data_IF_345113996843
#
_entry.id   IF_345113996843
#
_cell.length_a   1.000
_cell.length_b   1.000
_cell.length_c   1.000
_cell.angle_alpha   90.00
_cell.angle_beta   90.00
_cell.angle_gamma   90.00
#
_symmetry.space_group_name_H-M   'P 1'
#
loop_
_entity.id
_entity.type
_entity.pdbx_description
1 polymer ?
#
# COMPACT_ATOMS: atom_id res chain seq x y z
N UNK A 1 -23.74 33.60 -11.53
CA UNK A 1 -23.66 31.92 -12.00
C UNK A 1 -23.04 31.30 -11.91
N UNK A 2 -22.10 30.78 -11.26
CA UNK A 2 -21.37 29.57 -10.78
C UNK A 2 -22.27 28.61 -11.05
N UNK A 3 -22.02 27.72 -12.56
CA UNK A 3 -23.13 26.62 -12.99
C UNK A 3 -22.95 25.97 -12.16
N UNK A 4 -24.36 25.21 -11.61
CA UNK A 4 -24.56 24.17 -10.84
C UNK A 4 -23.54 22.75 -11.09
N UNK A 5 -23.13 22.86 -11.99
CA UNK A 5 -22.05 21.53 -12.35
C UNK A 5 -20.55 21.72 -12.09
N UNK A 6 -20.31 22.77 -11.09
CA UNK A 6 -18.89 23.13 -10.46
C UNK A 6 -18.69 22.89 -9.64
N UNK A 7 -19.64 23.02 -8.87
CA UNK A 7 -19.54 22.72 -7.35
C UNK A 7 -19.18 21.22 -7.07
N UNK A 8 -20.30 20.27 -7.71
CA UNK A 8 -20.20 19.42 -7.50
C UNK A 8 -19.34 17.86 -8.00
N UNK A 9 -18.82 18.61 -9.38
CA UNK A 9 -17.71 18.35 -9.51
C UNK A 9 -15.83 18.52 -9.09
N UNK A 10 -16.33 19.80 -8.32
CA UNK A 10 -14.92 19.57 -7.93
C UNK A 10 -15.08 19.42 -6.36
N UNK A 11 -15.49 18.88 -5.63
CA UNK A 11 -15.75 18.63 -4.69
C UNK A 11 -14.76 17.45 -4.06
N UNK A 12 -15.11 16.52 -4.65
CA UNK A 12 -13.80 15.30 -4.54
C UNK A 12 -12.45 15.49 -4.88
N UNK A 13 -12.21 16.35 -5.99
CA UNK A 13 -11.35 16.83 -6.34
C UNK A 13 -9.53 17.88 -5.26
N UNK A 14 -11.51 18.99 -4.64
CA UNK A 14 -10.37 19.39 -3.82
C UNK A 14 -10.54 18.72 -2.28
N UNK A 15 -11.44 17.74 -1.97
CA UNK A 15 -10.97 17.08 -0.94
C UNK A 15 -9.54 15.83 -1.10
N UNK A 16 -9.49 15.23 -2.46
CA UNK A 16 -8.13 14.64 -2.34
C UNK A 16 -7.18 15.72 -2.38
N UNK A 17 -7.22 17.28 -2.95
CA UNK A 17 -6.01 17.84 -2.41
C UNK A 17 -5.84 17.97 -1.10
N UNK A 18 -6.93 18.56 -0.86
CA UNK A 18 -6.56 18.97 0.97
C UNK A 18 -6.25 17.78 1.75
N UNK A 19 -6.90 16.35 1.59
CA UNK A 19 -6.35 15.30 2.44
C UNK A 19 -4.80 14.57 1.99
N UNK A 20 -4.11 15.45 0.75
CA UNK A 20 -3.16 14.82 0.05
C UNK A 20 -2.89 13.28 -0.19
N UNK A 21 -4.50 12.90 -1.05
CA UNK A 21 -4.67 11.89 -1.65
C UNK A 21 -5.28 10.75 -0.68
N UNK A 22 -5.73 11.24 0.51
CA UNK A 22 -5.97 9.98 1.20
C UNK A 22 -7.17 9.54 1.27
N UNK A 23 -7.74 8.41 0.35
CA UNK A 23 -8.56 8.31 0.68
C UNK A 23 -10.31 8.27 1.29
N UNK A 24 -9.51 7.24 2.68
CA UNK A 24 -10.52 7.38 3.77
C UNK A 24 -10.81 8.69 3.94
N UNK A 25 -10.15 9.99 4.29
CA UNK A 25 -10.03 11.40 4.41
C UNK A 25 -10.69 11.63 3.89
N UNK A 26 -11.22 11.18 2.30
CA UNK A 26 -11.94 12.06 0.89
C UNK A 26 -12.83 11.90 1.08
N UNK A 27 -13.23 10.20 1.37
CA UNK A 27 -14.33 9.64 1.84
C UNK A 27 -15.48 9.84 2.44
N UNK A 28 -14.32 10.27 3.49
CA UNK A 28 -15.33 11.03 4.81
C UNK A 28 -15.94 12.16 4.67
N UNK A 29 -14.95 13.06 3.94
CA UNK A 29 -15.44 14.40 3.39
C UNK A 29 -16.57 14.50 2.49
N UNK A 30 -16.59 13.56 1.57
CA UNK A 30 -17.68 13.53 0.71
C UNK A 30 -19.11 12.87 1.31
N UNK A 31 -18.80 11.86 2.04
CA UNK A 31 -19.70 11.64 3.24
C UNK A 31 -20.33 12.91 3.56
N UNK A 32 -19.58 13.83 4.17
CA UNK A 32 -20.44 14.61 5.24
C UNK A 32 -20.75 15.97 4.76
N UNK A 33 -20.28 16.11 3.18
CA UNK A 33 -21.38 16.75 2.25
C UNK A 33 -22.51 16.79 1.55
N UNK A 34 -22.44 15.47 1.36
CA UNK A 34 -23.72 14.29 1.36
C UNK A 34 -25.03 14.86 1.87
N UNK A 35 -24.73 14.65 3.63
CA UNK A 35 -25.34 14.39 4.39
C UNK A 35 -25.88 16.22 4.67
N UNK A 36 -25.08 17.28 4.60
CA UNK A 36 -25.30 18.71 4.54
C UNK A 36 -26.64 18.66 3.49
N UNK A 37 -26.14 18.67 1.94
CA UNK A 37 -27.23 18.35 1.27
C UNK A 37 -28.49 18.06 1.60
N UNK A 38 -28.22 16.49 1.94
CA UNK A 38 -29.68 16.04 2.26
C UNK A 38 -30.46 16.83 3.48
N UNK A 39 -29.83 17.43 4.50
CA UNK A 39 -29.76 17.90 5.38
C UNK A 39 -31.18 19.27 5.33
N UNK A 40 -30.73 19.85 4.04
CA UNK A 40 -31.30 21.01 3.18
C UNK A 40 -32.19 20.87 2.38
N UNK A 41 -31.87 19.42 1.58
CA UNK A 41 -32.98 19.38 0.83
C UNK A 41 -33.87 18.78 1.90
N UNK A 42 -34.47 18.43 2.75
CA UNK A 42 -34.89 17.64 4.09
C UNK A 42 -36.18 19.33 4.94
N UNK A 43 -34.98 20.27 4.36
CA UNK A 43 -35.61 21.64 5.56
C UNK A 43 -36.40 21.85 3.71
N UNK A 44 -35.93 22.19 3.27
CA UNK A 44 -36.77 22.94 1.18
C UNK A 44 -37.76 21.88 1.30
N UNK A 45 -38.16 20.64 1.53
CA UNK A 45 -38.97 19.71 1.10
C UNK A 45 -39.93 19.89 2.04
N UNK A 46 -39.50 20.04 3.24
CA UNK A 46 -40.85 20.07 4.72
C UNK A 46 -41.27 21.40 4.67
N UNK A 47 -40.70 22.67 4.54
CA UNK A 47 -41.44 23.72 4.27
C UNK A 47 -42.72 23.91 3.15
N UNK A 48 -42.07 23.25 2.07
CA UNK A 48 -43.09 23.41 0.95
C UNK A 48 -44.25 22.42 1.17
N UNK A 49 -44.10 21.29 1.90
CA UNK A 49 -45.29 20.39 3.04
C UNK A 49 -45.96 21.30 3.73
N UNK A 50 -45.44 21.99 4.56
CA UNK A 50 -46.13 22.34 5.60
C UNK A 50 -47.06 23.98 4.63
N UNK A 51 -46.84 24.48 3.64
CA UNK A 51 -47.07 25.61 3.37
C UNK A 51 -47.99 25.76 1.98
N UNK A 52 -48.34 23.98 2.02
CA UNK A 52 -49.30 23.26 1.54
C UNK A 52 -48.91 23.51 -0.47
N UNK A 53 -47.72 23.53 -0.68
CA UNK A 53 -47.31 23.71 -1.81
C UNK A 53 -47.17 22.38 -2.80
N UNK A 54 -47.92 21.80 -3.07
CA UNK A 54 -48.34 20.45 -3.38
C UNK A 54 -47.66 20.25 -4.80
N UNK A 55 -47.95 20.97 -5.41
CA UNK A 55 -47.30 20.53 -7.07
C UNK A 55 -45.41 21.17 -7.06
N UNK A 56 -45.28 21.60 -5.99
CA UNK A 56 -43.83 22.16 -5.91
C UNK A 56 -43.13 21.16 -5.37
N UNK A 57 -43.29 20.70 -4.00
CA UNK A 57 -43.13 19.35 -3.49
C UNK A 57 -42.61 18.38 -4.54
N UNK A 58 -43.52 18.44 -5.33
CA UNK A 58 -43.47 16.94 -6.20
C UNK A 58 -42.74 17.04 -7.37
N UNK A 59 -42.19 18.17 -7.76
CA UNK A 59 -41.57 18.99 -8.35
C UNK A 59 -39.68 18.59 -8.00
N UNK A 60 -39.93 19.96 -6.80
CA UNK A 60 -38.43 19.66 -6.31
C UNK A 60 -38.37 18.38 -5.53
N UNK A 61 -38.72 17.22 -5.38
CA UNK A 61 -38.09 15.99 -4.83
C UNK A 61 -38.17 15.60 -5.73
N UNK A 62 -38.69 15.41 -7.22
CA UNK A 62 -37.87 14.65 -8.38
C UNK A 62 -36.84 15.24 -8.77
N UNK A 63 -36.75 16.34 -9.19
CA UNK A 63 -35.48 17.38 -9.05
C UNK A 63 -34.58 16.69 -8.26
N UNK A 64 -34.37 16.74 -6.94
CA UNK A 64 -33.63 16.35 -5.62
C UNK A 64 -33.20 14.85 -6.03
N UNK A 65 -34.07 14.20 -5.89
CA UNK A 65 -33.85 12.39 -6.40
C UNK A 65 -32.89 12.55 -7.31
N UNK A 66 -33.01 13.07 -8.59
CA UNK A 66 -31.91 13.00 -9.76
C UNK A 66 -30.71 13.79 -9.38
N UNK A 67 -30.76 14.75 -8.91
CA UNK A 67 -29.61 15.70 -8.08
C UNK A 67 -28.53 14.86 -7.38
N UNK A 68 -29.41 14.12 -6.37
CA UNK A 68 -28.07 13.18 -5.40
C UNK A 68 -28.26 12.08 -6.15
N UNK A 69 -28.50 11.63 -6.60
CA UNK A 69 -28.19 10.35 -7.80
C UNK A 69 -27.20 10.61 -8.16
N UNK A 70 -26.87 11.71 -9.09
CA UNK A 70 -25.82 11.86 -10.05
C UNK A 70 -24.74 12.60 -8.93
N UNK A 71 -24.80 13.32 -8.20
CA UNK A 71 -23.95 13.27 -6.59
C UNK A 71 -23.17 12.02 -6.24
N UNK A 72 -23.89 11.03 -5.86
CA UNK A 72 -23.35 9.65 -5.73
C UNK A 72 -22.66 8.94 -6.46
N UNK A 73 -23.32 8.66 -7.46
CA UNK A 73 -22.87 8.10 -8.82
C UNK A 73 -21.56 9.10 -9.12
N UNK A 74 -20.96 10.19 -9.06
CA UNK A 74 -19.73 10.40 -9.29
C UNK A 74 -18.75 10.53 -8.16
N UNK A 75 -19.24 10.47 -7.25
CA UNK A 75 -18.53 10.36 -5.87
C UNK A 75 -18.14 8.48 -5.58
N UNK A 76 -19.09 8.03 -6.61
CA UNK A 76 -18.38 6.45 -6.58
C UNK A 76 -17.24 6.55 -7.63
N UNK A 77 -17.53 6.72 -8.38
CA UNK A 77 -16.29 7.03 -9.72
C UNK A 77 -15.04 7.56 -9.50
N UNK A 78 -15.53 8.56 -8.89
CA UNK A 78 -13.87 9.55 -7.82
C UNK A 78 -12.98 8.50 -7.15
N UNK A 79 -14.04 7.98 -6.06
CA UNK A 79 -13.22 7.00 -5.32
C UNK A 79 -12.71 5.72 -6.30
N UNK A 80 -13.61 5.28 -7.06
CA UNK A 80 -12.97 4.12 -7.74
C UNK A 80 -11.66 4.30 -8.49
N UNK A 81 -11.46 5.67 -8.96
CA UNK A 81 -10.61 6.21 -9.87
C UNK A 81 -8.84 6.45 -8.56
N UNK A 82 -9.71 7.32 -7.67
CA UNK A 82 -8.57 6.64 -6.67
C UNK A 82 -7.87 5.28 -6.35
N UNK A 83 -8.35 4.46 -6.30
CA UNK A 83 -8.31 3.25 -5.83
C UNK A 83 -7.59 2.31 -7.18
N UNK A 84 -7.54 3.26 -8.10
CA UNK A 84 -6.95 2.68 -9.54
C UNK A 84 -4.99 3.81 -9.31
N UNK A 85 -5.14 4.74 -9.11
CA UNK A 85 -4.46 5.57 -9.35
C UNK A 85 -3.41 5.12 -8.29
N UNK A 86 -3.70 4.18 -7.25
CA UNK A 86 -2.98 4.54 -6.16
C UNK A 86 -1.49 3.68 -6.14
N UNK A 87 -0.81 3.22 -6.84
CA UNK A 87 0.53 3.00 -7.59
C UNK A 87 1.31 3.80 -7.93
N UNK A 88 0.60 5.08 -8.92
CA UNK A 88 1.37 6.29 -8.66
C UNK A 88 1.25 7.13 -7.95
N UNK A 89 0.63 7.39 -6.84
CA UNK A 89 0.68 8.09 -5.84
C UNK A 89 1.83 7.11 -4.71
N UNK A 90 1.79 6.06 -4.28
CA UNK A 90 2.25 5.30 -3.48
C UNK A 90 4.09 5.27 -4.03
N UNK A 91 4.46 5.36 -5.45
CA UNK A 91 6.07 6.32 -5.49
C UNK A 91 6.07 7.34 -5.27
N UNK A 92 5.39 8.51 -5.05
CA UNK A 92 5.71 9.88 -4.47
C UNK A 92 5.49 10.11 -2.90
N UNK A 93 4.90 8.98 -2.43
CA UNK A 93 4.86 8.97 -0.69
C UNK A 93 5.91 8.48 -0.10
N UNK A 94 6.20 7.44 -0.91
CA UNK A 94 7.83 6.53 -0.24
C UNK A 94 8.78 7.37 -0.56
N UNK A 95 9.13 8.48 -1.85
CA UNK A 95 9.96 8.65 -2.14
C UNK A 95 9.93 10.70 -1.31
N UNK A 96 8.96 10.92 -0.66
CA UNK A 96 8.39 12.15 0.39
C UNK A 96 9.08 11.64 1.53
N UNK A 97 8.59 10.66 2.37
CA UNK A 97 8.99 9.74 2.91
C UNK A 97 10.35 9.53 3.50
N UNK A 98 11.15 9.45 2.32
CA UNK A 98 12.48 8.85 2.12
C UNK A 98 13.27 10.21 2.59
N UNK A 99 12.73 11.61 1.83
CA UNK A 99 13.26 12.60 1.53
C UNK A 99 13.31 13.44 3.60
N UNK A 100 11.66 13.48 4.08
CA UNK A 100 11.53 13.80 4.80
C UNK A 100 12.03 13.21 6.33
N UNK A 101 12.42 11.88 6.16
CA UNK A 101 13.24 11.06 7.49
C UNK A 101 14.66 10.32 6.98
N UNK A 102 15.11 11.86 6.31
CA UNK A 102 16.83 11.63 5.78
C UNK A 102 17.06 11.88 7.13
N UNK A 103 18.48 10.59 7.26
CA UNK A 103 19.08 10.83 9.39
C UNK A 103 18.35 9.93 10.23
N UNK A 104 17.09 9.47 9.29
CA UNK A 104 16.48 8.94 11.00
C UNK A 104 17.11 6.88 10.37
N UNK A 105 17.00 6.50 11.62
CA UNK A 105 16.85 5.26 11.93
C UNK A 105 16.10 4.06 10.76
N UNK A 106 15.90 3.25 10.60
CA UNK A 106 16.11 2.45 9.37
C UNK A 106 14.47 2.05 9.92
N UNK A 107 14.63 1.69 11.56
CA UNK A 107 13.07 1.68 12.03
C UNK A 107 12.20 3.31 12.33
N UNK A 108 12.50 3.91 12.80
CA UNK A 108 11.29 4.97 13.06
C UNK A 108 10.68 5.04 11.18
N UNK A 109 11.90 4.87 10.25
CA UNK A 109 11.93 5.62 8.75
C UNK A 109 10.42 4.42 8.18
N UNK A 110 10.69 3.51 8.22
CA UNK A 110 9.31 2.27 8.60
C UNK A 110 8.19 2.48 8.76
N UNK A 111 8.69 2.86 10.31
CA UNK A 111 7.27 2.91 10.76
C UNK A 111 6.70 3.98 10.62
N UNK A 112 7.33 5.05 10.37
CA UNK A 112 6.33 6.00 9.47
C UNK A 112 5.77 5.92 8.44
N UNK A 113 6.62 5.52 7.27
CA UNK A 113 6.37 4.66 5.86
C UNK A 113 4.71 4.04 6.12
N UNK A 114 5.03 3.12 6.93
CA UNK A 114 4.23 1.92 7.15
C UNK A 114 2.48 2.76 7.29
N UNK A 115 2.98 3.17 8.04
CA UNK A 115 1.77 3.81 9.28
C UNK A 115 1.20 4.74 7.99
N UNK A 116 2.09 5.40 7.04
CA UNK A 116 1.10 6.30 6.73
C UNK A 116 0.41 5.75 5.36
N UNK A 117 0.93 4.76 4.20
CA UNK A 117 0.61 4.06 3.23
C UNK A 117 -0.57 3.20 3.68
N UNK A 118 -0.89 2.74 4.96
CA UNK A 118 -1.58 1.54 5.57
C UNK A 118 -2.30 2.63 5.96
N UNK A 119 -2.73 3.40 6.27
CA UNK A 119 -3.93 4.13 6.43
C UNK A 119 -4.53 4.61 5.41
N UNK A 120 -3.33 5.48 4.17
CA UNK A 120 -4.03 5.83 2.85
C UNK A 120 -4.50 5.22 2.08
N UNK A 121 -4.22 3.80 2.18
CA UNK A 121 -4.43 2.98 1.23
C UNK A 121 -4.60 1.55 1.80
N UNK A 122 -6.12 1.78 2.50
CA UNK A 122 -6.41 0.94 3.68
C UNK A 122 -7.17 -0.16 2.80
N UNK A 123 -7.18 -0.58 1.64
CA UNK A 123 -7.89 -1.85 1.00
C UNK A 123 -6.61 -2.41 0.23
N UNK A 124 -5.20 -2.26 0.65
CA UNK A 124 -4.05 -2.84 0.40
C UNK A 124 -3.58 -3.05 1.70
N UNK A 125 -2.58 -4.36 1.84
CA UNK A 125 -1.72 -4.90 2.75
C UNK A 125 -0.34 -4.41 2.41
N UNK A 126 0.19 -3.99 3.43
CA UNK A 126 2.07 -3.39 2.84
C UNK A 126 2.77 -4.43 3.16
N UNK A 127 3.72 -4.68 2.58
CA UNK A 127 5.40 -4.68 3.46
C UNK A 127 6.51 -4.24 2.66
N UNK A 128 6.86 -2.99 4.02
CA UNK A 128 8.07 -2.19 4.38
C UNK A 128 9.37 -2.98 4.55
N UNK A 129 10.11 -2.81 4.06
CA UNK A 129 11.65 -3.39 4.40
C UNK A 129 12.36 -1.81 4.15
N UNK A 130 13.35 -1.63 5.12
CA UNK A 130 14.13 -0.91 5.39
C UNK A 130 15.70 -1.33 5.67
N UNK A 131 16.82 -0.95 5.31
CA UNK A 131 17.90 -1.59 5.72
C UNK A 131 19.07 -0.72 4.96
N UNK A 132 20.35 -0.84 5.20
CA UNK A 132 21.47 0.01 5.89
C UNK A 132 21.85 -0.06 4.10
N UNK A 133 22.40 1.04 3.26
CA UNK A 133 23.08 0.79 2.35
C UNK A 133 23.73 -0.22 1.99
N UNK A 134 24.01 -0.62 0.64
CA UNK A 134 24.49 -1.43 0.09
C UNK A 134 25.88 -1.27 -1.29
N UNK A 135 26.74 -1.05 -1.01
CA UNK A 135 27.85 -0.47 -1.69
C UNK A 135 27.93 -1.57 -2.63
N UNK A 136 28.49 -1.54 -3.72
CA UNK A 136 29.31 -2.36 -4.92
C UNK A 136 29.29 -3.64 -4.92
N UNK A 137 28.96 -4.42 -5.62
CA UNK A 137 28.28 -6.05 -5.23
C UNK A 137 27.60 -6.10 -4.61
N UNK A 138 26.02 -4.99 -4.69
CA UNK A 138 24.59 -5.63 -3.75
C UNK A 138 24.36 -7.06 -4.15
N UNK A 139 24.20 -7.98 -5.46
CA UNK A 139 23.73 -8.90 -5.28
C UNK A 139 24.65 -9.85 -4.45
N UNK A 140 25.82 -9.95 -4.29
CA UNK A 140 26.20 -10.86 -3.13
C UNK A 140 25.66 -10.72 -1.67
N UNK A 141 24.77 -9.26 -0.99
CA UNK A 141 24.39 -8.99 -0.07
C UNK A 141 22.84 -8.86 0.00
N UNK A 142 22.23 -8.78 -0.90
CA UNK A 142 20.92 -8.71 -1.15
C UNK A 142 20.31 -9.10 -2.84
N UNK A 143 18.87 -9.96 -2.61
CA UNK A 143 18.21 -10.14 -3.61
C UNK A 143 17.20 -10.93 -3.41
N UNK A 144 16.35 -10.01 -3.80
CA UNK A 144 14.63 -10.09 -3.55
C UNK A 144 14.00 -9.59 -4.63
N UNK A 145 12.46 -9.99 -4.74
CA UNK A 145 11.17 -9.73 -5.80
C UNK A 145 10.37 -8.91 -5.11
N UNK A 146 9.45 -8.28 -6.18
CA UNK A 146 8.44 -7.26 -5.30
C UNK A 146 7.23 -7.19 -6.54
N UNK A 147 5.97 -7.31 -5.82
CA UNK A 147 4.92 -7.23 -6.81
C UNK A 147 4.31 -6.19 -6.24
N UNK A 148 3.38 -5.55 -6.97
CA UNK A 148 2.61 -4.27 -6.34
C UNK A 148 3.55 -3.18 -5.59
N UNK A 149 4.20 -2.13 -5.85
CA UNK A 149 5.02 -2.07 -4.94
C UNK A 149 6.28 -0.93 -5.67
N UNK A 150 7.48 -0.45 -4.81
CA UNK A 150 8.46 0.37 -5.20
C UNK A 150 10.01 -0.06 -4.41
N UNK A 151 10.73 -0.03 -5.11
CA UNK A 151 12.38 -0.36 -4.75
C UNK A 151 13.32 0.97 -4.64
N UNK A 152 13.72 1.34 -3.86
CA UNK A 152 14.65 2.67 -3.91
C UNK A 152 16.06 2.28 -3.87
N UNK A 153 17.28 2.33 -3.78
CA UNK A 153 18.09 1.97 -3.71
C UNK A 153 18.94 3.52 -3.06
N UNK A 154 19.87 3.44 -2.35
CA UNK A 154 20.73 4.30 -1.51
C UNK A 154 20.63 5.71 -1.62
N UNK A 155 19.29 5.51 -1.16
CA UNK A 155 18.45 6.90 -0.95
C UNK A 155 18.10 7.04 0.50
N UNK A 156 18.15 8.58 0.89
CA UNK A 156 18.02 8.90 2.15
C UNK A 156 19.33 8.07 2.80
N UNK A 157 20.22 7.79 2.95
CA UNK A 157 21.14 6.70 3.43
C UNK A 157 20.59 5.06 3.79
N UNK A 158 19.89 4.71 3.02
CA UNK A 158 19.41 3.74 2.72
C UNK A 158 18.75 3.18 1.72
N UNK A 159 18.34 1.33 1.78
CA UNK A 159 17.79 0.69 0.75
C UNK A 159 16.44 0.79 1.46
N UNK A 160 14.94 1.10 0.21
CA UNK A 160 13.79 0.90 0.74
C UNK A 160 13.11 -0.22 -0.01
N UNK A 161 12.31 -1.23 0.39
CA UNK A 161 11.38 -2.01 -0.90
C UNK A 161 9.82 -1.82 -0.21
N UNK A 162 9.31 -1.57 -0.88
CA UNK A 162 8.04 -2.26 -0.29
C UNK A 162 7.30 -3.01 -1.69
N UNK A 163 6.21 -3.85 -0.98
CA UNK A 163 6.01 -4.55 -1.94
C UNK A 163 4.19 -4.63 -1.42
N UNK A 164 3.05 -4.85 -1.69
CA UNK A 164 1.97 -4.68 -1.48
C UNK A 164 1.19 -5.76 -2.45
N UNK A 165 0.32 -6.41 -1.43
CA UNK A 165 -0.93 -7.31 -1.79
C UNK A 165 -2.54 -6.61 -1.96
N UNK A 166 -3.49 -7.33 -2.42
CA UNK A 166 -5.04 -6.47 -2.42
C UNK A 166 -5.08 -7.25 -0.56
N UNK A 167 -5.59 -6.98 0.09
CA UNK A 167 -6.57 -7.60 1.36
C UNK A 167 -7.16 -8.70 1.04
N UNK A 168 -7.98 -8.45 -0.01
CA UNK A 168 -9.14 -9.30 -0.20
C UNK A 168 -8.09 -10.96 -0.81
N UNK A 169 -6.77 -10.73 -0.81
CA UNK A 169 -5.76 -11.86 -1.25
C UNK A 169 -5.90 -12.92 -0.15
N UNK A 170 -5.93 -13.88 -0.31
CA UNK A 170 -5.69 -14.90 0.63
C UNK A 170 -4.10 -14.60 1.22
N UNK A 171 -4.06 -15.11 2.72
CA UNK A 171 -2.55 -15.02 3.57
C UNK A 171 -1.68 -16.73 2.98
N UNK A 172 -0.80 -16.08 2.54
CA UNK A 172 0.43 -17.50 2.74
C UNK A 172 0.17 -18.35 3.65
N UNK A 173 0.30 -19.87 3.17
CA UNK A 173 0.77 -20.83 4.08
C UNK A 173 2.02 -20.58 5.18
N UNK A 174 1.89 -20.07 6.05
CA UNK A 174 3.24 -19.42 7.09
C UNK A 174 3.94 -20.95 7.33
N UNK A 175 3.66 -21.98 7.52
CA UNK A 175 4.57 -23.57 8.16
C UNK A 175 5.33 -23.84 7.02
N UNK A 176 4.25 -24.34 5.60
CA UNK A 176 4.96 -24.57 4.15
C UNK A 176 6.19 -23.52 4.06
N UNK A 177 5.80 -21.96 3.91
CA UNK A 177 6.85 -20.95 3.42
C UNK A 177 7.75 -20.97 4.75
N UNK A 178 7.64 -21.24 6.13
CA UNK A 178 8.97 -21.46 6.72
C UNK A 178 9.82 -22.40 6.28
N UNK A 179 8.86 -23.26 6.60
CA UNK A 179 9.84 -24.80 6.03
C UNK A 179 10.77 -24.85 5.17
N UNK A 180 10.08 -24.13 3.76
CA UNK A 180 11.28 -23.69 2.25
C UNK A 180 11.94 -22.74 2.59
N UNK A 181 12.06 -21.82 3.68
CA UNK A 181 13.37 -21.12 4.16
C UNK A 181 13.69 -21.25 4.89
N UNK A 182 13.56 -22.06 5.38
CA UNK A 182 14.31 -22.95 6.21
C UNK A 182 15.28 -24.34 5.37
N UNK A 183 14.65 -24.70 4.75
CA UNK A 183 15.38 -25.99 3.83
C UNK A 183 16.41 -25.20 2.68
N UNK A 184 16.84 -24.09 2.59
CA UNK A 184 17.58 -23.71 1.63
C UNK A 184 19.15 -23.65 2.09
N UNK A 185 19.66 -23.77 0.84
CA UNK A 185 21.48 -23.94 1.86
C UNK A 185 21.96 -22.50 1.36
N UNK A 186 22.63 -21.68 2.42
CA UNK A 186 22.84 -20.37 2.56
C UNK A 186 24.59 -20.39 2.93
N UNK A 187 25.46 -21.47 2.51
CA UNK A 187 26.44 -22.09 2.56
C UNK A 187 26.78 -23.05 1.20
N UNK A 188 27.93 -23.06 0.62
CA UNK A 188 28.64 -23.91 -0.09
C UNK A 188 29.45 -24.88 0.77
N UNK A 189 29.74 -26.06 0.74
CA UNK A 189 30.62 -27.35 0.54
C UNK A 189 32.11 -27.07 -0.51
N UNK A 190 33.53 -26.43 0.00
CA UNK A 190 34.54 -25.82 -0.62
C UNK A 190 35.49 -27.43 -0.41
N UNK A 191 35.61 -27.73 -1.57
CA UNK A 191 36.67 -29.03 -1.52
C UNK A 191 38.00 -29.49 -0.41
N UNK A 192 38.59 -28.08 0.41
CA UNK A 192 39.00 -28.42 1.65
C UNK A 192 37.95 -28.18 2.76
N UNK A 193 37.08 -28.97 2.92
CA UNK A 193 36.08 -29.07 3.85
C UNK A 193 35.69 -27.81 4.93
N UNK A 194 36.08 -26.28 3.95
CA UNK A 194 35.69 -25.21 4.71
C UNK A 194 34.42 -24.99 3.77
N UNK A 195 33.60 -24.41 4.67
CA UNK A 195 31.79 -23.71 4.09
C UNK A 195 31.74 -22.44 3.30
N UNK A 196 32.11 -22.31 2.13
CA UNK A 196 31.62 -20.49 1.72
C UNK A 196 30.37 -20.28 2.13
N UNK A 197 30.66 -18.89 2.62
CA UNK A 197 29.20 -17.90 1.89
C UNK A 197 29.13 -18.15 0.75
N UNK A 198 27.76 -18.38 0.53
CA UNK A 198 26.85 -17.94 -1.22
C UNK A 198 26.57 -16.65 -1.13
N UNK A 199 26.43 -15.95 -2.53
CA UNK A 199 25.61 -14.80 -2.46
C UNK A 199 24.46 -14.97 -2.04
N UNK A 200 23.70 -13.33 -2.01
CA UNK A 200 22.61 -13.47 -1.86
C UNK A 200 21.64 -14.26 -3.14
N UNK A 201 22.00 -13.50 -4.29
CA UNK A 201 21.46 -14.31 -5.48
C UNK A 201 21.52 -15.34 -5.80
N UNK A 202 22.68 -16.45 -5.63
CA UNK A 202 22.50 -17.42 -5.26
C UNK A 202 21.39 -18.53 -4.68
N UNK A 203 21.32 -17.68 -3.16
CA UNK A 203 20.35 -18.40 -2.13
C UNK A 203 18.87 -17.89 -2.90
N UNK A 204 18.74 -17.21 -3.27
CA UNK A 204 17.50 -16.29 -4.14
C UNK A 204 17.00 -17.67 -5.20
N UNK A 205 18.01 -17.38 -5.89
CA UNK A 205 17.58 -18.59 -7.02
C UNK A 205 17.79 -20.28 -6.83
N UNK A 206 18.03 -20.36 -5.51
CA UNK A 206 17.46 -21.81 -5.43
C UNK A 206 15.98 -21.93 -4.47
N UNK A 207 16.24 -20.81 -3.88
CA UNK A 207 14.49 -20.48 -3.29
C UNK A 207 13.43 -20.39 -4.52
N UNK A 208 13.87 -19.59 -5.02
CA UNK A 208 13.03 -19.60 -6.26
C UNK A 208 12.69 -21.04 -7.17
N UNK A 209 13.66 -21.78 -7.25
CA UNK A 209 13.86 -23.36 -7.89
C UNK A 209 13.05 -24.22 -6.89
N UNK A 210 13.30 -23.88 -5.81
CA UNK A 210 12.46 -24.73 -4.55
C UNK A 210 11.09 -24.55 -4.57
N UNK A 211 10.64 -23.22 -4.83
CA UNK A 211 9.59 -22.76 -4.46
C UNK A 211 9.07 -21.52 -5.84
N UNK A 212 8.80 -22.23 -7.00
CA UNK A 212 8.59 -21.63 -7.95
C UNK A 212 7.34 -20.26 -7.15
N UNK A 213 6.20 -21.05 -6.82
CA UNK A 213 5.25 -20.09 -5.75
C UNK A 213 5.56 -18.60 -5.50
N UNK A 214 7.04 -18.64 -5.33
CA UNK A 214 7.30 -17.11 -4.64
C UNK A 214 7.62 -16.17 -5.81
N UNK A 215 7.26 -16.60 -7.06
CA UNK A 215 7.26 -16.07 -8.49
C UNK A 215 5.64 -15.41 -8.55
N UNK A 216 4.95 -16.48 -8.06
CA UNK A 216 3.42 -15.57 -8.33
C UNK A 216 2.99 -14.48 -7.40
N UNK A 217 2.81 -13.59 -8.12
CA UNK A 217 2.40 -12.01 -7.58
C UNK A 217 1.28 -12.33 -6.73
N UNK A 218 0.19 -13.33 -6.79
CA UNK A 218 -0.81 -13.75 -6.55
C UNK A 218 -0.89 -13.96 -5.49
N UNK A 219 0.24 -14.38 -4.86
CA UNK A 219 0.18 -15.33 -3.27
C UNK A 219 1.54 -14.81 -2.73
N UNK A 220 2.68 -13.96 -3.76
CA UNK A 220 3.69 -13.50 -2.89
C UNK A 220 3.45 -12.34 -3.25
N UNK A 221 3.76 -11.20 -2.31
CA UNK A 221 4.06 -9.78 -2.73
C UNK A 221 5.53 -9.50 -2.93
N UNK A 222 5.99 -10.02 -1.67
CA UNK A 222 7.64 -9.87 -1.61
C UNK A 222 8.35 -11.18 -1.30
N UNK A 223 9.70 -11.56 -1.28
CA UNK A 223 10.33 -12.45 -1.00
C UNK A 223 11.73 -12.34 -1.63
N UNK A 224 12.60 -12.59 -0.16
CA UNK A 224 14.08 -12.33 -0.29
C UNK A 224 14.92 -12.89 0.44
N UNK A 225 16.57 -12.18 0.40
CA UNK A 225 17.55 -12.59 0.84
C UNK A 225 17.97 -11.11 1.06
N UNK A 226 18.56 -10.75 2.06
CA UNK A 226 19.51 -9.73 2.37
C UNK A 226 20.50 -10.25 3.55
N UNK A 227 21.58 -9.86 3.76
CA UNK A 227 22.59 -10.24 4.45
C UNK A 227 21.89 -9.35 6.04
N UNK A 228 21.96 -10.44 7.27
CA UNK A 228 21.72 -9.80 8.49
C UNK A 228 22.40 -8.72 9.24
N UNK A 229 23.31 -8.81 8.52
CA UNK A 229 24.28 -7.63 8.69
C UNK A 229 24.22 -6.16 8.42
N UNK A 230 22.83 -6.09 7.60
CA UNK A 230 22.36 -4.86 6.86
C UNK A 230 21.54 -3.92 8.21
N UNK A 231 21.31 -4.17 9.23
CA UNK A 231 20.14 -3.51 10.06
C UNK A 231 19.05 -4.00 9.68
N UNK A 232 18.25 -4.79 9.25
CA UNK A 232 17.05 -4.77 8.22
C UNK A 232 15.74 -4.77 9.35
N UNK A 233 14.99 -3.56 8.92
CA UNK A 233 13.85 -3.91 9.67
C UNK A 233 12.24 -3.76 8.44
N UNK A 234 11.59 -5.24 8.94
CA UNK A 234 10.66 -5.16 8.47
C UNK A 234 9.24 -4.59 8.58
N UNK A 235 8.74 -3.75 8.65
CA UNK A 235 6.79 -3.84 8.58
C UNK A 235 5.59 -4.13 7.89
N UNK A 236 5.05 -5.14 8.74
CA UNK A 236 3.81 -5.86 7.50
C UNK A 236 2.80 -6.34 8.54
N UNK A 237 1.63 -6.67 7.98
CA UNK A 237 0.83 -7.32 9.00
C UNK A 237 1.70 -9.13 9.12
N UNK A 238 1.90 -9.43 10.57
CA UNK A 238 2.60 -10.63 10.81
C UNK A 238 2.05 -11.53 10.44
N UNK A 239 0.84 -12.09 9.94
CA UNK A 239 0.15 -13.15 9.54
C UNK A 239 0.64 -13.67 8.04
N UNK A 240 0.94 -12.02 7.32
CA UNK A 240 1.46 -12.37 6.17
C UNK A 240 2.86 -12.21 5.75
N UNK A 241 3.56 -11.88 6.81
CA UNK A 241 4.97 -12.64 6.94
C UNK A 241 5.90 -13.23 7.45
N UNK A 242 6.70 -13.83 7.09
CA UNK A 242 7.14 -15.16 7.16
C UNK A 242 8.83 -14.56 7.22
N UNK A 243 9.53 -14.23 8.31
CA UNK A 243 11.21 -14.09 8.71
C UNK A 243 11.71 -15.32 9.23
N UNK A 244 12.87 -15.88 8.44
CA UNK A 244 14.04 -16.88 8.68
C UNK A 244 15.51 -16.38 8.62
N UNK A 245 15.91 -16.64 9.93
CA UNK A 245 17.95 -16.13 10.18
C UNK A 245 18.10 -17.46 9.82
N UNK A 246 19.36 -16.99 8.48
CA UNK A 246 19.84 -18.46 8.18
C UNK A 246 21.38 -18.21 8.06
N UNK A 247 22.47 -18.50 9.11
CA UNK A 247 23.50 -18.15 8.79
C UNK A 247 24.11 -16.29 8.31
N UNK A 248 24.02 -16.42 7.58
CA UNK A 248 24.52 -14.61 7.31
C UNK A 248 23.35 -14.07 6.71
N UNK A 249 22.13 -15.04 6.12
CA UNK A 249 21.44 -13.95 5.75
C UNK A 249 19.74 -14.15 6.48
N UNK A 250 19.12 -13.24 6.46
CA UNK A 250 17.62 -12.72 6.63
C UNK A 250 17.30 -13.32 5.54
N UNK A 251 15.97 -14.38 5.60
CA UNK A 251 15.14 -14.95 4.41
C UNK A 251 13.93 -14.35 4.97
N UNK A 252 13.28 -14.29 3.79
CA UNK A 252 12.10 -13.44 4.29
C UNK A 252 10.63 -14.31 2.80
N UNK A 253 9.53 -13.76 3.59
CA UNK A 253 8.51 -14.02 2.11
C UNK A 253 7.44 -13.22 2.67
N UNK A 254 6.69 -12.98 1.80
CA UNK A 254 5.15 -12.00 2.38
C UNK A 254 4.05 -12.38 0.91
N UNK A 255 2.86 -12.27 1.70
CA UNK A 255 2.14 -13.25 0.78
C UNK A 255 0.74 -13.20 1.96
#
# INVERSE_FOLDING_TARGET
MVSEGTLFNNIPKVAKAYTNNNRRKVQKIMKGILNLILQGVKVELTYLSLNNMTLDYKIRKRLWDKKIRQVIDHMQKFDEQMEKDWFSSLSKDVKKTLADKTGKSNDEFADALYSEISDKYDWREFHVIAYDEIAKDGYKKHYLKRCGGVHWFKKGGRNTVVASNDKAKPVMNRQHTESALRGVKTRRKHWISWKRKRSAMDVFNDLKAMRPAFMNCGYYASFGVIDKGQKIVHRANKKRLVTVQSNNFQLFAYG
#
